data_IF_285987236453
#
_entry.id   IF_285987236453
#
_cell.length_a   1.000
_cell.length_b   1.000
_cell.length_c   1.000
_cell.angle_alpha   90.00
_cell.angle_beta   90.00
_cell.angle_gamma   90.00
#
_symmetry.space_group_name_H-M   'P 1'
#
loop_
_entity.id
_entity.type
_entity.pdbx_description
1 polymer ?
#
# COMPACT_ATOMS: atom_id res chain seq x y z
N UNK A 1 -5.20 -0.89 -0.86
CA UNK A 1 -6.26 -0.29 0.62
C UNK A 1 -5.46 -0.52 1.91
N UNK A 2 -5.40 0.16 2.48
CA UNK A 2 -4.85 0.91 4.06
C UNK A 2 -6.03 1.12 4.85
N UNK A 3 -5.18 0.58 6.21
CA UNK A 3 -6.02 0.67 7.11
C UNK A 3 -6.46 2.49 7.75
N UNK A 4 -6.96 3.04 7.49
CA UNK A 4 -7.52 4.39 8.44
C UNK A 4 -6.44 5.26 9.23
N UNK A 5 -6.33 4.10 10.44
CA UNK A 5 -5.32 4.07 11.42
C UNK A 5 -3.80 4.18 11.05
N UNK A 6 -3.71 3.41 10.10
CA UNK A 6 -1.83 3.17 9.91
C UNK A 6 -1.99 4.43 8.72
N UNK A 7 -3.16 5.01 7.49
CA UNK A 7 -2.81 6.14 7.12
C UNK A 7 -2.28 7.35 7.57
N UNK A 8 -3.58 7.69 8.90
CA UNK A 8 -3.25 8.85 9.82
C UNK A 8 -2.15 8.61 10.35
N UNK A 9 -1.00 7.42 11.11
CA UNK A 9 0.12 7.38 11.28
C UNK A 9 1.37 7.12 10.92
N UNK A 10 1.24 7.56 9.43
CA UNK A 10 1.99 7.47 7.69
C UNK A 10 1.92 9.08 7.71
N UNK A 11 1.00 10.25 8.47
CA UNK A 11 0.69 10.86 7.85
C UNK A 11 0.15 11.05 6.42
N UNK A 12 -0.62 10.42 6.04
CA UNK A 12 -1.14 9.94 4.21
C UNK A 12 -2.69 9.76 5.03
N UNK A 13 -3.22 10.68 3.66
CA UNK A 13 -4.97 10.33 3.08
C UNK A 13 -4.97 9.44 2.18
N UNK A 14 -6.53 8.99 2.59
CA UNK A 14 -7.07 8.46 1.46
C UNK A 14 -7.35 9.17 0.03
N UNK A 15 -6.70 8.59 -1.59
CA UNK A 15 -6.65 9.65 -1.84
C UNK A 15 -5.51 10.18 -2.63
N UNK A 16 -4.12 9.96 -1.92
CA UNK A 16 -2.94 10.68 -1.96
C UNK A 16 -2.53 9.31 -2.70
N UNK A 17 -1.38 9.81 -3.70
CA UNK A 17 -0.69 9.32 -4.44
C UNK A 17 0.62 8.67 -3.60
N UNK A 18 0.91 7.40 -3.61
CA UNK A 18 1.62 6.46 -2.59
C UNK A 18 2.47 5.44 -3.46
N UNK A 19 3.80 6.11 -2.62
CA UNK A 19 4.78 4.46 -3.04
C UNK A 19 4.75 3.86 -2.38
N UNK A 20 4.45 2.46 -3.11
CA UNK A 20 4.69 1.15 -2.44
C UNK A 20 5.44 0.42 -2.93
N UNK A 21 6.47 -0.08 -1.68
CA UNK A 21 7.55 -0.98 -2.13
C UNK A 21 7.80 -1.98 -1.42
N UNK A 22 8.27 -3.58 -1.80
CA UNK A 22 8.23 -4.92 -1.39
C UNK A 22 9.82 -5.55 -2.22
N UNK A 23 10.90 -6.03 -1.91
CA UNK A 23 11.58 -7.09 -2.45
C UNK A 23 12.58 -6.34 -3.40
N UNK A 24 12.96 -5.21 -3.18
CA UNK A 24 13.51 -4.15 -3.76
C UNK A 24 12.89 -3.23 -5.40
N UNK A 25 11.89 -3.80 -5.27
CA UNK A 25 10.50 -2.84 -6.30
C UNK A 25 10.02 -2.12 -5.75
N UNK A 26 9.31 -0.89 -6.75
CA UNK A 26 8.20 0.22 -6.26
C UNK A 26 7.08 -0.23 -7.25
N UNK A 27 6.28 0.43 -6.80
CA UNK A 27 4.87 0.84 -7.67
C UNK A 27 4.34 1.84 -7.37
N UNK A 28 3.97 3.28 -7.84
CA UNK A 28 2.98 4.19 -7.21
C UNK A 28 1.28 3.78 -7.21
N UNK A 29 0.75 3.95 -6.27
CA UNK A 29 -0.73 3.64 -6.02
C UNK A 29 -1.76 4.71 -5.80
N UNK A 30 -2.34 4.94 -5.41
CA UNK A 30 -3.85 5.61 -5.28
C UNK A 30 -4.02 4.89 -3.53
N UNK A 31 -3.57 5.99 -2.38
CA UNK A 31 -4.59 5.52 -1.03
C UNK A 31 -5.72 4.99 -1.28
N UNK A 32 -6.51 4.16 -0.71
CA UNK A 32 -7.77 3.92 -0.37
C UNK A 32 -7.63 3.47 0.84
N UNK A 33 -8.57 3.97 2.16
CA UNK A 33 -8.86 4.22 3.62
C UNK A 33 -9.77 2.69 3.51
N UNK A 34 -9.48 1.38 4.24
CA UNK A 34 -10.09 0.41 4.49
C UNK A 34 -10.53 -0.38 5.92
N UNK A 35 -11.36 0.33 6.11
CA UNK A 35 -11.71 -0.21 8.07
C UNK A 35 -12.08 -1.19 8.35
N UNK A 36 -12.43 -2.64 6.82
CA UNK A 36 -11.78 -3.90 7.32
C UNK A 36 -10.50 -4.73 7.47
N UNK A 37 -9.72 -3.64 7.46
CA UNK A 37 -7.90 -3.85 7.52
C UNK A 37 -8.08 -3.28 9.13
N UNK A 38 -6.97 -4.51 9.60
CA UNK A 38 -6.50 -4.25 10.62
C UNK A 38 -5.19 -3.14 10.71
N UNK A 39 -5.32 -2.79 11.35
CA UNK A 39 -4.08 -1.75 11.89
C UNK A 39 -2.85 -2.39 11.49
N UNK A 40 -1.51 -1.85 10.62
CA UNK A 40 -0.75 -1.60 10.10
C UNK A 40 -0.52 -2.83 8.85
N UNK A 41 -1.61 -3.13 8.40
CA UNK A 41 -1.97 -4.04 7.21
C UNK A 41 -2.47 -2.99 6.03
N UNK A 42 -1.51 -3.71 4.62
CA UNK A 42 -2.08 -3.00 3.49
C UNK A 42 -2.27 -4.00 2.61
N UNK A 43 -3.52 -3.90 1.55
CA UNK A 43 -3.80 -5.09 0.81
C UNK A 43 -3.18 -4.44 -0.37
N UNK A 44 -2.61 -4.90 -1.20
CA UNK A 44 -2.56 -4.60 -2.86
C UNK A 44 -3.08 -5.70 -3.62
N UNK A 45 -3.37 -5.22 -4.89
CA UNK A 45 -4.08 -6.24 -5.65
C UNK A 45 -2.78 -7.21 -6.40
N UNK A 46 -2.72 -8.28 -6.42
CA UNK A 46 -1.88 -9.12 -7.21
C UNK A 46 -2.38 -9.53 -8.51
N UNK A 47 -1.53 -10.34 -9.62
CA UNK A 47 -1.50 -10.61 -10.95
C UNK A 47 -2.17 -8.85 -11.29
N UNK A 48 -1.96 -7.68 -11.03
CA UNK A 48 -2.51 -6.76 -12.06
C UNK A 48 -1.04 -6.22 -12.47
N UNK A 49 -1.04 -5.20 -13.69
CA UNK A 49 -0.08 -4.77 -14.75
C UNK A 49 0.60 -3.89 -13.57
N UNK A 50 -0.41 -3.08 -13.13
CA UNK A 50 0.28 -2.08 -11.79
C UNK A 50 1.38 -2.45 -10.61
N UNK A 51 0.92 -3.98 -10.36
CA UNK A 51 1.47 -4.16 -9.07
C UNK A 51 2.57 -5.37 -9.12
N UNK A 52 2.38 -5.60 -10.58
CA UNK A 52 3.18 -6.81 -11.16
C UNK A 52 5.05 -6.77 -10.69
N UNK A 53 5.68 -5.63 -10.89
CA UNK A 53 6.56 -5.52 -10.27
C UNK A 53 6.64 -5.51 -8.52
N UNK A 54 6.13 -5.91 -7.76
CA UNK A 54 6.08 -6.50 -6.56
C UNK A 54 6.74 -7.36 -6.25
N UNK A 55 5.88 -8.18 -7.10
CA UNK A 55 6.90 -9.71 -7.15
C UNK A 55 5.73 -10.74 -5.97
N UNK A 56 6.39 -10.78 -4.84
CA UNK A 56 5.93 -11.82 -3.55
C UNK A 56 4.12 -10.98 -3.09
N UNK A 57 3.87 -12.08 -3.06
CA UNK A 57 2.14 -12.32 -3.02
C UNK A 57 1.86 -11.65 -1.41
N UNK A 58 2.84 -11.80 -0.67
CA UNK A 58 2.87 -11.52 0.97
C UNK A 58 4.13 -11.22 1.46
N UNK A 59 4.17 -10.50 2.26
CA UNK A 59 5.86 -9.62 2.71
C UNK A 59 5.31 -8.26 3.16
N UNK A 60 6.52 -7.70 3.83
CA UNK A 60 6.44 -6.43 4.49
C UNK A 60 6.69 -5.72 3.17
N UNK A 61 5.60 -4.39 3.38
CA UNK A 61 5.16 -3.35 2.98
C UNK A 61 5.69 -2.05 3.16
N UNK A 62 6.52 -0.92 2.35
CA UNK A 62 6.81 -0.14 3.33
C UNK A 62 6.11 1.10 2.12
N UNK A 63 5.04 1.62 2.99
CA UNK A 63 4.27 3.09 1.78
C UNK A 63 4.68 4.47 2.42
N UNK A 64 4.73 5.22 1.35
CA UNK A 64 5.51 6.62 1.66
C UNK A 64 4.64 7.52 0.74
N UNK A 65 4.78 8.48 0.84
CA UNK A 65 4.24 9.67 0.07
C UNK A 65 5.19 9.71 -1.76
N UNK A 66 4.46 9.27 -2.44
CA UNK A 66 4.88 9.81 -3.86
C UNK A 66 5.53 11.46 -4.13
#
# INVERSE_FOLDING_TARGET
>A
RVAPATLAALGLAAGDRVRVAQGGASVELVALADEGLAAGCVRVAAAHPSTAALGAMSGDLSVERA
#
